data_IF_357574237250
#
_entry.id   IF_357574237250
#
_cell.length_a   1.000
_cell.length_b   1.000
_cell.length_c   1.000
_cell.angle_alpha   90.00
_cell.angle_beta   90.00
_cell.angle_gamma   90.00
#
_symmetry.space_group_name_H-M   'P 1'
#
loop_
_entity.id
_entity.type
_entity.pdbx_description
1 polymer ?
#
# COMPACT_ATOMS: atom_id res chain seq x y z
N UNK A 1 49.78 -9.54 24.18
CA UNK A 1 48.59 -8.87 23.07
C UNK A 1 48.34 -9.21 22.54
N UNK A 2 47.66 -10.75 23.08
CA UNK A 2 46.61 -11.38 22.81
C UNK A 2 45.74 -12.03 23.51
N UNK A 3 44.99 -11.31 24.12
CA UNK A 3 43.93 -11.54 24.74
C UNK A 3 42.67 -12.47 23.98
N UNK A 4 42.34 -13.64 24.64
CA UNK A 4 41.10 -13.66 24.13
C UNK A 4 40.00 -12.98 23.67
N UNK A 5 39.57 -11.63 24.24
CA UNK A 5 38.83 -10.20 23.66
C UNK A 5 39.37 -9.96 22.95
N UNK A 6 40.70 -9.91 21.92
CA UNK A 6 41.22 -8.87 21.08
C UNK A 6 40.95 -9.97 20.19
N UNK A 7 40.88 -11.75 20.03
CA UNK A 7 40.55 -12.25 19.28
C UNK A 7 39.41 -12.16 18.88
N UNK A 8 38.37 -12.68 19.79
CA UNK A 8 36.89 -12.52 19.24
C UNK A 8 36.64 -11.21 18.61
N UNK A 9 37.09 -9.99 19.17
CA UNK A 9 36.51 -8.94 18.57
C UNK A 9 36.93 -8.94 17.17
N UNK A 10 38.18 -9.13 16.86
CA UNK A 10 38.75 -9.50 15.33
C UNK A 10 37.94 -10.59 14.42
N UNK A 11 37.48 -11.25 15.18
CA UNK A 11 36.61 -12.33 14.80
C UNK A 11 35.17 -11.38 14.48
N UNK A 12 34.27 -11.14 14.68
CA UNK A 12 33.66 -10.61 15.08
C UNK A 12 33.52 -9.48 13.60
N UNK A 13 34.16 -8.40 14.22
CA UNK A 13 34.54 -7.38 13.39
C UNK A 13 35.01 -8.01 11.70
N UNK A 14 35.27 -9.24 11.33
CA UNK A 14 35.68 -9.57 10.47
C UNK A 14 34.04 -10.34 9.82
N UNK A 15 33.62 -10.80 10.37
CA UNK A 15 31.87 -11.49 10.46
C UNK A 15 30.85 -10.56 9.96
N UNK A 16 31.35 -9.24 11.02
CA UNK A 16 30.30 -8.31 10.16
C UNK A 16 30.76 -7.61 8.79
N UNK A 17 31.90 -6.93 9.11
CA UNK A 17 32.04 -6.37 7.77
C UNK A 17 31.82 -7.79 6.51
N UNK A 18 32.12 -9.40 6.51
CA UNK A 18 31.70 -9.93 5.33
C UNK A 18 30.04 -9.70 5.09
N UNK A 19 29.36 -9.92 6.68
CA UNK A 19 28.63 -9.90 6.50
C UNK A 19 27.47 -8.70 5.78
N UNK A 20 28.18 -7.19 6.14
CA UNK A 20 27.56 -5.94 5.06
C UNK A 20 27.80 -6.49 3.81
N UNK A 21 29.44 -6.59 3.56
CA UNK A 21 29.70 -6.32 1.89
C UNK A 21 28.15 -7.49 1.05
N UNK A 22 27.91 -9.01 1.76
CA UNK A 22 26.82 -9.81 1.41
C UNK A 22 26.22 -9.07 1.49
N UNK A 23 25.20 -8.04 2.18
CA UNK A 23 23.94 -7.89 2.38
C UNK A 23 23.83 -6.33 1.05
N UNK A 24 25.04 -5.71 1.21
CA UNK A 24 25.47 -4.63 -0.35
C UNK A 24 25.17 -4.96 -1.40
N UNK A 25 25.72 -6.28 -1.60
CA UNK A 25 25.16 -7.12 -2.90
C UNK A 25 24.22 -7.45 -3.11
N UNK A 26 23.91 -7.56 -2.48
CA UNK A 26 21.71 -8.36 -2.24
C UNK A 26 21.17 -6.89 -2.36
N UNK A 27 21.59 -5.82 -1.98
CA UNK A 27 20.95 -4.66 -1.45
C UNK A 27 21.11 -4.35 -3.32
N UNK A 28 22.18 -4.11 -4.16
CA UNK A 28 22.05 -3.52 -5.14
C UNK A 28 21.77 -4.48 -6.17
N UNK A 29 21.93 -5.64 -6.16
CA UNK A 29 20.77 -7.01 -6.93
C UNK A 29 19.76 -6.38 -7.10
N UNK A 30 19.10 -5.95 -6.00
CA UNK A 30 17.29 -5.86 -6.42
C UNK A 30 17.09 -4.54 -7.00
N UNK A 31 18.48 -3.68 -7.31
CA UNK A 31 17.88 -2.56 -8.25
C UNK A 31 17.89 -3.29 -10.11
N UNK A 32 18.28 -4.20 -10.12
CA UNK A 32 18.72 -5.00 -11.37
C UNK A 32 17.60 -5.66 -11.69
N UNK A 33 16.63 -6.50 -10.64
CA UNK A 33 15.52 -6.99 -10.99
C UNK A 33 14.09 -5.80 -11.54
N UNK A 34 13.49 -6.74 -12.61
CA UNK A 34 12.83 -6.08 -13.25
C UNK A 34 11.20 -5.75 -12.22
N UNK A 35 10.24 -4.52 -12.16
CA UNK A 35 9.52 -4.18 -11.61
C UNK A 35 8.75 -3.34 -12.92
N UNK A 36 7.85 -4.01 -13.24
CA UNK A 36 6.43 -3.92 -14.27
C UNK A 36 5.47 -4.01 -13.39
N UNK A 37 4.51 -3.13 -12.60
CA UNK A 37 3.36 -3.75 -12.30
C UNK A 37 2.29 -3.06 -13.10
N UNK A 38 1.12 -3.85 -13.32
CA UNK A 38 0.18 -3.38 -13.44
C UNK A 38 -1.82 -3.29 -13.06
N UNK A 39 -2.19 -2.38 -13.41
CA UNK A 39 -3.57 -1.99 -12.45
C UNK A 39 -4.77 -1.58 -13.51
N UNK A 40 -5.57 -1.67 -12.62
CA UNK A 40 -7.06 -0.92 -13.39
C UNK A 40 -7.82 -0.46 -12.10
N UNK A 41 -8.56 0.48 -11.75
CA UNK A 41 -9.07 1.15 -10.74
C UNK A 41 -10.60 1.58 -11.49
N UNK A 42 -11.24 0.98 -10.58
CA UNK A 42 -12.68 1.00 -11.43
C UNK A 42 -13.91 1.82 -10.30
N UNK A 43 -14.33 2.77 -10.37
CA UNK A 43 -14.86 3.65 -9.22
C UNK A 43 -16.22 2.99 -9.52
N UNK A 44 -17.12 2.55 -8.15
CA UNK A 44 -18.20 1.95 -8.52
C UNK A 44 -19.40 2.58 -7.41
N UNK A 45 -19.34 2.72 -6.57
CA UNK A 45 -20.30 3.68 -5.90
C UNK A 45 -19.37 4.91 -4.90
N UNK A 46 -20.24 5.97 -4.81
CA UNK A 46 -19.92 7.16 -3.94
C UNK A 46 -20.63 7.95 -3.02
N UNK A 47 -20.74 7.93 -2.24
CA UNK A 47 -22.13 8.71 -0.78
C UNK A 47 -21.21 9.19 -0.43
N UNK A 48 -21.84 10.95 -0.04
CA UNK A 48 -21.28 11.55 0.86
C UNK A 48 -22.34 11.98 2.17
N UNK A 49 -22.14 11.91 3.01
CA UNK A 49 -23.10 11.61 4.75
C UNK A 49 -22.19 13.03 5.56
N UNK A 50 -23.17 13.84 5.89
CA UNK A 50 -22.83 14.78 6.99
C UNK A 50 -23.14 14.04 8.22
N UNK A 51 -22.27 14.03 9.26
CA UNK A 51 -21.73 13.16 10.20
C UNK A 51 -20.61 13.62 11.62
N UNK A 52 -20.68 12.86 12.13
CA UNK A 52 -19.11 12.62 13.21
C UNK A 52 -18.57 11.58 12.48
N UNK A 53 -17.31 11.92 11.68
CA UNK A 53 -16.42 11.11 11.13
C UNK A 53 -15.72 10.07 12.17
N UNK A 54 -15.37 10.68 12.98
CA UNK A 54 -14.26 9.94 14.32
C UNK A 54 -15.23 10.21 15.62
N UNK A 55 -15.60 9.02 16.41
CA UNK A 55 -16.46 9.38 17.62
C UNK A 55 -16.18 10.02 18.89
N UNK A 56 -14.61 10.83 19.09
CA UNK A 56 -14.39 11.67 19.77
C UNK A 56 -14.42 13.26 18.78
N UNK A 57 -14.78 13.17 17.61
CA UNK A 57 -15.00 14.65 16.97
C UNK A 57 -16.40 15.50 17.34
N UNK A 58 -16.36 16.70 18.23
CA UNK A 58 -17.01 17.24 18.50
C UNK A 58 -17.94 17.84 17.10
N UNK A 59 -16.80 17.64 15.77
CA UNK A 59 -17.60 18.72 14.79
C UNK A 59 -18.34 17.68 13.94
N UNK A 60 -19.34 17.83 13.56
CA UNK A 60 -20.09 17.59 12.21
C UNK A 60 -19.41 18.11 11.06
N UNK A 61 -19.02 17.00 9.97
CA UNK A 61 -18.47 17.34 9.04
C UNK A 61 -18.96 16.31 7.95
N UNK A 62 -18.53 16.55 6.61
CA UNK A 62 -19.29 16.08 5.62
C UNK A 62 -17.84 14.84 5.14
N UNK A 63 -18.01 14.00 5.58
CA UNK A 63 -17.22 12.73 5.08
C UNK A 63 -17.91 11.76 3.40
N UNK A 64 -17.04 11.61 2.63
CA UNK A 64 -17.38 10.54 1.51
C UNK A 64 -16.80 9.29 2.01
N UNK A 65 -17.56 8.24 1.50
CA UNK A 65 -17.89 6.73 1.60
C UNK A 65 -17.66 6.34 -0.06
N UNK A 66 -17.11 5.46 -0.55
CA UNK A 66 -16.41 5.38 -2.16
C UNK A 66 -16.42 3.76 -2.06
N UNK A 67 -16.77 3.14 -2.81
CA UNK A 67 -16.88 2.24 -3.31
C UNK A 67 -15.81 1.84 -4.60
N UNK A 68 -14.88 0.84 -4.82
CA UNK A 68 -14.02 0.60 -6.02
C UNK A 68 -13.65 -0.72 -6.11
N UNK A 69 -13.46 -1.06 -7.47
CA UNK A 69 -13.08 -2.63 -8.15
C UNK A 69 -11.34 -1.86 -7.46
N UNK A 70 -10.44 -3.17 -7.94
CA UNK A 70 -9.32 -3.01 -8.16
C UNK A 70 -8.74 -4.13 -8.63
N UNK A 71 -8.43 -4.24 -9.45
CA UNK A 71 -7.65 -5.29 -9.72
C UNK A 71 -6.48 -4.93 -10.52
N UNK A 72 -5.09 -5.77 -9.54
CA UNK A 72 -3.93 -5.19 -9.68
C UNK A 72 -2.94 -6.06 -9.88
N UNK A 73 -1.82 -6.36 -10.95
CA UNK A 73 -0.59 -7.66 -10.92
C UNK A 73 0.45 -6.66 -10.38
N UNK A 74 0.62 -7.05 -9.21
CA UNK A 74 1.85 -6.53 -8.38
C UNK A 74 3.33 -7.43 -8.36
N UNK A 75 2.69 -8.89 -8.95
CA UNK A 75 3.70 -10.18 -8.46
C UNK A 75 5.25 -9.78 -8.70
N UNK A 76 5.42 -9.03 -10.20
CA UNK A 76 6.71 -8.33 -10.58
C UNK A 76 7.32 -7.33 -9.37
N UNK A 77 6.85 -7.18 -8.25
CA UNK A 77 7.74 -6.24 -7.30
C UNK A 77 8.16 -7.14 -6.05
N UNK A 78 7.73 -8.68 -6.41
CA UNK A 78 8.28 -9.79 -5.33
C UNK A 78 9.53 -10.71 -6.37
N UNK A 79 10.24 -10.40 -5.65
CA UNK A 79 11.67 -10.80 -5.86
C UNK A 79 11.94 -11.41 -4.70
N UNK A 80 13.63 -12.33 -4.57
CA UNK A 80 14.26 -12.87 -3.71
C UNK A 80 14.42 -11.84 -2.43
N UNK A 81 14.53 -10.25 -2.64
CA UNK A 81 14.72 -9.91 -1.78
C UNK A 81 13.67 -8.60 -1.01
N UNK A 82 12.05 -9.04 -1.81
CA UNK A 82 11.27 -8.09 -1.04
C UNK A 82 10.79 -9.11 0.05
N UNK A 83 10.36 -8.48 0.87
CA UNK A 83 9.93 -8.80 2.64
C UNK A 83 8.31 -8.54 2.58
N UNK A 84 8.10 -7.62 1.88
CA UNK A 84 6.64 -7.12 1.81
C UNK A 84 6.36 -6.25 0.83
N UNK A 85 5.01 -5.63 0.20
CA UNK A 85 4.78 -4.78 -0.56
C UNK A 85 3.59 -4.19 0.51
N UNK A 86 3.33 -3.14 0.59
CA UNK A 86 2.28 -1.88 0.80
C UNK A 86 1.99 -1.20 -0.07
N UNK A 87 0.53 -1.63 -0.24
CA UNK A 87 -0.37 -1.36 -1.27
C UNK A 87 -1.52 -0.15 -0.91
N UNK A 88 -1.85 0.73 -1.13
CA UNK A 88 -2.83 1.64 -0.85
C UNK A 88 -3.40 2.46 -2.32
N UNK A 89 -4.45 2.53 -1.61
CA UNK A 89 -5.20 3.71 -2.82
C UNK A 89 -5.31 4.99 -2.10
N UNK A 90 -5.01 5.60 -2.76
CA UNK A 90 -5.70 7.35 -2.45
C UNK A 90 -6.71 7.36 -3.40
N UNK A 91 -7.52 8.99 -2.99
CA UNK A 91 -8.35 9.82 -3.40
C UNK A 91 -7.22 10.93 -3.65
N UNK A 92 -7.50 11.59 -4.74
CA UNK A 92 -6.55 13.01 -4.75
C UNK A 92 -8.06 13.93 -5.48
N UNK A 93 -7.37 15.07 -4.92
CA UNK A 93 -8.95 15.92 -5.57
C UNK A 93 -8.73 17.37 -5.98
N UNK A 94 -8.75 17.87 -6.38
CA UNK A 94 -8.24 19.35 -6.58
C UNK A 94 -8.41 20.34 -5.28
N UNK A 95 -7.45 21.00 -4.97
CA UNK A 95 -7.58 22.68 -3.74
C UNK A 95 -8.40 23.28 -4.51
N UNK A 96 -9.12 24.13 -3.61
CA UNK A 96 -9.79 25.72 -3.82
C UNK A 96 -9.37 26.66 -3.94
N UNK A 97 -8.00 26.72 -3.43
CA UNK A 97 -7.30 27.96 -3.76
C UNK A 97 -6.37 27.79 -4.76
N UNK A 98 -5.87 26.30 -5.38
CA UNK A 98 -5.30 26.36 -6.27
C UNK A 98 -5.47 24.92 -7.25
N UNK A 99 -5.54 24.88 -8.66
CA UNK A 99 -5.73 24.01 -9.18
C UNK A 99 -4.46 22.92 -9.51
N UNK A 100 -3.03 23.53 -9.22
CA UNK A 100 -1.82 22.89 -9.23
C UNK A 100 -1.55 21.87 -7.61
N UNK A 101 -2.31 22.63 -6.66
CA UNK A 101 -2.08 21.79 -5.72
C UNK A 101 -3.31 20.78 -5.10
N UNK A 102 -3.17 19.95 -5.07
CA UNK A 102 -3.92 18.29 -5.43
C UNK A 102 -3.81 17.80 -3.62
N UNK A 103 -4.63 17.66 -3.11
CA UNK A 103 -5.18 17.25 -1.79
C UNK A 103 -5.49 15.26 -1.91
N UNK A 104 -4.57 14.66 -1.27
CA UNK A 104 -4.95 13.13 -1.37
C UNK A 104 -4.86 12.94 0.06
N UNK A 105 -5.96 11.88 0.40
CA UNK A 105 -5.94 10.74 1.33
C UNK A 105 -6.71 9.65 1.12
N UNK A 106 -5.71 8.94 1.79
CA UNK A 106 -5.66 7.21 1.80
C UNK A 106 -6.98 6.74 2.35
N UNK A 107 -7.72 5.99 1.45
CA UNK A 107 -8.85 5.45 1.17
C UNK A 107 -8.88 3.78 1.75
N UNK A 108 -8.03 2.81 1.19
CA UNK A 108 -7.68 1.56 1.72
C UNK A 108 -6.31 0.94 1.70
N UNK A 109 -5.37 0.33 2.56
CA UNK A 109 -4.24 -0.19 2.38
C UNK A 109 -4.54 -1.74 2.68
N UNK A 110 -3.52 -2.24 2.21
CA UNK A 110 -3.29 -3.87 2.44
C UNK A 110 -1.55 -4.15 2.19
N UNK A 111 -1.01 -4.78 3.14
CA UNK A 111 -0.01 -5.57 3.31
C UNK A 111 0.59 -6.97 2.52
N UNK A 112 0.75 -7.03 1.58
CA UNK A 112 0.93 -7.91 0.84
C UNK A 112 2.68 -8.73 1.26
N UNK A 113 2.77 -9.74 2.29
CA UNK A 113 4.03 -10.39 2.62
C UNK A 113 4.49 -11.59 1.75
N UNK A 114 5.86 -11.40 1.97
CA UNK A 114 6.30 -12.64 1.18
C UNK A 114 5.97 -13.66 2.30
N UNK A 115 5.66 -14.80 1.81
CA UNK A 115 5.26 -16.33 2.28
C UNK A 115 6.36 -16.72 3.73
N UNK A 116 8.02 -16.00 3.54
CA UNK A 116 8.32 -16.01 4.31
C UNK A 116 8.58 -15.38 5.43
N UNK A 117 8.23 -14.41 5.34
CA UNK A 117 7.73 -13.15 6.36
C UNK A 117 6.30 -13.09 7.25
N UNK A 118 5.40 -13.93 6.51
CA UNK A 118 3.86 -14.07 7.07
C UNK A 118 4.18 -14.44 8.34
N UNK A 119 4.01 -13.78 9.02
CA UNK A 119 4.26 -13.88 10.97
C UNK A 119 2.60 -14.35 11.25
N UNK A 120 1.75 -13.95 10.42
CA UNK A 120 0.35 -14.49 10.28
C UNK A 120 0.02 -15.83 10.41
N UNK A 121 0.91 -16.77 10.31
CA UNK A 121 1.34 -18.12 10.63
C UNK A 121 1.50 -18.31 12.22
N UNK A 122 0.70 -18.12 13.11
CA UNK A 122 0.66 -18.52 14.70
C UNK A 122 0.55 -20.54 14.35
N UNK A 123 1.42 -20.93 13.52
CA UNK A 123 1.74 -22.20 13.13
C UNK A 123 2.75 -23.01 14.24
N UNK A 124 1.30 -23.78 15.21
CA UNK A 124 2.53 -24.73 16.13
C UNK A 124 3.78 -25.71 15.07
N UNK A 125 4.81 -25.83 15.76
CA UNK A 125 6.22 -26.52 15.81
C UNK A 125 6.11 -27.54 14.43
N UNK A 126 5.08 -28.32 14.20
CA UNK A 126 4.86 -29.22 13.05
C UNK A 126 3.76 -28.52 11.57
N UNK A 127 3.70 -27.97 12.08
CA UNK A 127 3.01 -27.35 10.21
C UNK A 127 3.99 -26.00 10.33
N UNK A 128 4.57 -25.54 10.73
CA UNK A 128 5.87 -24.44 10.42
C UNK A 128 7.27 -24.94 9.49
N UNK A 129 7.39 -26.99 10.28
CA UNK A 129 8.05 -27.69 10.12
C UNK A 129 7.69 -28.22 8.13
N UNK A 130 6.25 -28.19 8.24
CA UNK A 130 5.77 -28.48 6.76
C UNK A 130 5.61 -27.59 5.79
N UNK A 131 5.68 -26.67 6.31
CA UNK A 131 6.06 -25.06 5.46
C UNK A 131 7.40 -24.73 5.47
N UNK A 132 8.20 -25.06 5.90
CA UNK A 132 9.89 -24.60 5.74
C UNK A 132 9.97 -25.63 4.62
N UNK A 133 9.33 -27.14 4.89
CA UNK A 133 9.91 -28.29 3.57
C UNK A 133 9.01 -27.79 2.84
N UNK A 134 7.64 -26.96 2.68
CA UNK A 134 7.10 -26.83 1.31
C UNK A 134 7.32 -25.84 0.55
N UNK A 135 8.25 -24.45 1.01
CA UNK A 135 8.45 -23.48 1.04
C UNK A 135 10.03 -23.63 0.19
N UNK A 136 11.01 -24.62 0.64
CA UNK A 136 12.29 -25.25 0.37
C UNK A 136 12.04 -25.47 -1.42
N UNK A 137 12.91 -24.62 -1.98
CA UNK A 137 13.11 -24.86 -3.64
C UNK A 137 12.19 -23.63 -4.34
N UNK A 138 10.89 -23.55 -3.63
CA UNK A 138 10.05 -22.83 -4.22
C UNK A 138 10.16 -21.24 -4.35
N UNK A 139 10.36 -21.00 -5.33
CA UNK A 139 9.85 -19.58 -5.77
C UNK A 139 8.96 -18.46 -5.51
N UNK A 140 8.43 -17.17 -5.12
CA UNK A 140 7.21 -16.58 -4.87
C UNK A 140 6.56 -17.05 -5.46
N UNK A 141 5.85 -17.65 -4.93
CA UNK A 141 4.19 -17.95 -5.57
C UNK A 141 3.91 -16.94 -6.95
N UNK A 142 3.90 -16.72 -8.08
CA UNK A 142 3.57 -16.36 -9.20
C UNK A 142 1.96 -15.72 -8.43
N UNK A 143 1.14 -16.26 -8.26
CA UNK A 143 -0.17 -15.71 -7.92
C UNK A 143 0.18 -14.83 -6.44
N UNK A 144 1.05 -14.45 -6.06
CA UNK A 144 1.82 -13.50 -4.66
C UNK A 144 1.27 -12.32 -5.52
N UNK A 145 0.44 -10.99 -5.06
CA UNK A 145 0.59 -9.66 -5.44
C UNK A 145 -0.49 -9.35 -6.19
N UNK A 146 -0.68 -10.08 -7.14
CA UNK A 146 -2.69 -10.32 -7.80
C UNK A 146 -3.34 -10.20 -6.55
N UNK A 147 -4.11 -9.10 -7.24
CA UNK A 147 -5.23 -8.13 -6.06
C UNK A 147 -6.36 -8.01 -7.43
N UNK A 148 -7.56 -8.72 -7.01
CA UNK A 148 -8.67 -8.55 -7.25
C UNK A 148 -9.90 -8.53 -6.26
N UNK A 149 -10.03 -6.84 -6.25
CA UNK A 149 -11.07 -6.79 -5.33
C UNK A 149 -12.18 -6.23 -5.67
N UNK A 150 -13.73 -6.73 -5.57
CA UNK A 150 -14.58 -6.56 -6.51
C UNK A 150 -15.57 -5.45 -5.31
N UNK A 151 -16.61 -4.40 -5.62
CA UNK A 151 -16.79 -3.77 -4.94
C UNK A 151 -16.50 -3.43 -3.65
N UNK A 152 -15.13 -3.17 -3.45
CA UNK A 152 -14.72 -3.44 -2.19
C UNK A 152 -14.82 -1.69 -1.36
N UNK A 153 -15.49 -1.81 -0.10
CA UNK A 153 -15.96 -0.80 0.30
C UNK A 153 -14.28 -0.04 1.11
N UNK A 154 -14.11 1.49 0.65
CA UNK A 154 -13.01 2.06 1.33
C UNK A 154 -12.92 1.81 2.95
N UNK A 155 -11.82 1.65 3.57
CA UNK A 155 -11.69 1.26 5.02
C UNK A 155 -11.37 2.66 5.94
N UNK A 156 -10.65 3.86 5.16
CA UNK A 156 -11.25 5.26 5.16
C UNK A 156 -12.12 5.98 4.77
N UNK A 157 -12.81 6.98 5.40
CA UNK A 157 -13.51 8.04 5.06
C UNK A 157 -12.68 9.43 4.57
N UNK A 158 -13.17 10.15 3.82
CA UNK A 158 -12.43 11.14 3.64
C UNK A 158 -12.86 12.18 3.77
N UNK A 159 -12.52 13.15 4.56
CA UNK A 159 -13.03 14.76 4.79
C UNK A 159 -12.16 15.79 3.98
N UNK A 160 -12.44 16.56 3.79
CA UNK A 160 -11.75 18.09 3.19
C UNK A 160 -11.61 18.69 4.57
N UNK A 161 -10.42 19.50 4.40
CA UNK A 161 -9.59 20.32 5.75
C UNK A 161 -10.72 21.82 5.74
N UNK A 162 -11.60 21.94 4.62
CA UNK A 162 -12.54 22.87 5.02
C UNK A 162 -13.84 22.00 5.94
N UNK A 163 -14.35 20.17 5.90
CA UNK A 163 -15.28 19.76 6.33
C UNK A 163 -16.28 20.02 5.57
N UNK A 164 -16.05 20.21 4.03
CA UNK A 164 -17.03 19.83 2.92
C UNK A 164 -16.60 18.92 1.93
N UNK A 165 -17.00 18.46 1.76
CA UNK A 165 -16.77 16.99 0.21
C UNK A 165 -17.64 17.40 -0.48
N UNK A 166 -19.00 17.54 -0.54
CA UNK A 166 -20.05 17.37 -1.40
C UNK A 166 -19.54 18.18 -2.74
N UNK A 167 -20.24 18.01 -3.93
CA UNK A 167 -20.07 18.26 -5.16
C UNK A 167 -18.60 18.60 -5.42
N UNK A 168 -17.33 17.54 -4.76
CA UNK A 168 -15.78 17.96 -5.13
C UNK A 168 -15.69 17.55 -7.10
N UNK A 169 -15.35 17.94 -7.94
CA UNK A 169 -15.04 17.54 -8.91
C UNK A 169 -13.90 16.82 -9.47
N UNK A 170 -13.49 16.39 -10.48
CA UNK A 170 -12.55 15.56 -10.88
C UNK A 170 -11.46 14.99 -9.53
N UNK A 171 -12.14 14.53 -8.82
CA UNK A 171 -11.81 13.32 -7.57
C UNK A 171 -11.16 12.23 -8.82
N UNK A 172 -10.34 11.60 -8.16
CA UNK A 172 -9.47 10.53 -9.17
C UNK A 172 -8.71 9.40 -7.61
N UNK A 173 -8.85 7.96 -8.32
CA UNK A 173 -8.78 7.09 -7.04
C UNK A 173 -6.82 6.84 -7.71
N UNK A 174 -5.51 6.92 -7.20
CA UNK A 174 -4.44 6.61 -7.74
C UNK A 174 -4.25 5.45 -6.83
N UNK A 175 -4.11 4.21 -7.49
CA UNK A 175 -3.05 3.03 -6.60
C UNK A 175 -1.47 3.01 -6.23
N UNK A 176 -1.37 3.35 -5.42
CA UNK A 176 0.19 3.64 -5.00
C UNK A 176 1.02 2.24 -4.22
N UNK A 177 1.69 1.80 -4.22
CA UNK A 177 2.84 0.59 -3.35
C UNK A 177 4.20 0.95 -2.94
N UNK A 178 4.19 0.62 -2.10
CA UNK A 178 5.84 0.58 -1.53
C UNK A 178 6.38 -0.97 -1.31
N UNK A 179 8.10 -0.64 -1.54
CA UNK A 179 8.46 -2.21 -1.37
C UNK A 179 9.07 -2.37 -0.31
N UNK A 180 9.57 -2.91 0.84
CA UNK A 180 10.03 -2.80 1.44
C UNK A 180 11.04 -4.15 1.64
N UNK A 181 12.46 -3.68 1.13
CA UNK A 181 13.03 -5.62 1.33
C UNK A 181 13.49 -5.99 2.25
N UNK A 182 14.02 -7.31 2.58
CA UNK A 182 15.02 -8.08 3.84
C UNK A 182 16.00 -6.22 3.96
N UNK A 183 16.92 -6.37 2.91
CA UNK A 183 18.24 -5.99 3.03
C UNK A 183 17.77 -4.73 1.95
N UNK A 184 18.23 -3.38 2.76
CA UNK A 184 18.33 -2.09 1.57
C UNK A 184 17.15 -1.44 1.89
N UNK A 185 17.10 -0.31 0.78
CA UNK A 185 16.59 0.64 0.67
C UNK A 185 14.56 0.48 0.52
N UNK A 186 14.08 1.14 1.63
CA UNK A 186 12.70 1.08 1.08
C UNK A 186 12.00 1.91 -0.34
N UNK A 187 11.45 1.17 -1.42
CA UNK A 187 11.32 2.29 -2.35
C UNK A 187 9.39 2.05 -2.55
N UNK A 188 9.69 3.38 -2.84
CA UNK A 188 8.06 3.91 -3.48
C UNK A 188 7.84 3.87 -4.87
N UNK A 189 6.34 4.20 -5.57
CA UNK A 189 5.72 3.85 -6.71
C UNK A 189 6.54 4.97 -7.47
N UNK A 190 7.61 4.77 -8.29
CA UNK A 190 8.50 5.63 -8.87
C UNK A 190 7.12 6.60 -9.98
N UNK A 191 7.82 7.32 -9.92
CA UNK A 191 7.04 8.42 -10.42
C UNK A 191 8.08 8.86 -11.76
N UNK A 192 9.10 8.66 -12.27
CA UNK A 192 9.63 8.65 -13.44
C UNK A 192 9.99 6.70 -13.24
N UNK A 193 10.00 6.67 -15.00
CA UNK A 193 10.70 5.67 -14.89
C UNK A 193 12.30 5.56 -15.34
N UNK A 194 12.95 4.22 -14.50
CA UNK A 194 14.10 4.02 -14.46
C UNK A 194 14.98 2.67 -14.26
N UNK A 195 15.43 3.02 -15.93
CA UNK A 195 15.91 1.48 -16.36
C UNK A 195 14.81 0.21 -16.50
N UNK A 196 14.81 -1.00 -15.62
CA UNK A 196 13.80 -1.78 -15.60
C UNK A 196 13.03 -1.52 -14.62
N UNK A 197 12.75 -0.54 -13.61
CA UNK A 197 11.49 0.20 -13.07
C UNK A 197 10.59 1.10 -13.88
N UNK A 198 9.26 0.55 -14.07
CA UNK A 198 8.21 1.24 -14.64
C UNK A 198 7.39 1.81 -14.08
N UNK A 199 6.74 2.53 -14.00
CA UNK A 199 5.63 3.08 -13.67
C UNK A 199 4.81 2.07 -13.68
N UNK A 200 3.39 2.60 -12.90
CA UNK A 200 2.36 1.20 -13.10
C UNK A 200 1.17 1.84 -13.98
N UNK A 201 1.21 0.57 -14.90
CA UNK A 201 0.26 0.89 -16.34
C UNK A 201 -1.10 0.59 -15.66
N UNK A 202 -1.78 1.89 -16.06
CA UNK A 202 -3.19 2.10 -15.19
C UNK A 202 -3.79 2.44 -13.96
N UNK A 203 -2.87 2.55 -13.42
CA UNK A 203 -2.65 2.89 -11.61
C UNK A 203 -3.84 4.03 -10.97
N UNK A 204 -4.57 4.33 -12.60
CA UNK A 204 -5.54 6.09 -12.00
C UNK A 204 -6.80 5.34 -12.53
N UNK A 205 -7.71 5.65 -11.60
CA UNK A 205 -8.92 5.64 -12.44
C UNK A 205 -9.22 7.03 -13.25
N UNK A 206 -10.33 6.36 -13.74
CA UNK A 206 -11.54 7.77 -14.20
C UNK A 206 -11.42 8.56 -13.56
N UNK A 207 -11.78 10.23 -14.20
CA UNK A 207 -12.68 11.21 -13.22
C UNK A 207 -13.88 10.91 -12.54
N UNK A 208 -13.83 11.49 -11.70
CA UNK A 208 -15.77 11.53 -11.05
C UNK A 208 -15.74 12.37 -10.02
N UNK A 209 -16.98 12.78 -9.99
CA UNK A 209 -17.56 13.75 -9.01
C UNK A 209 -18.05 13.20 -7.79
N UNK A 210 -17.94 13.94 -6.48
CA UNK A 210 -18.57 13.48 -5.44
C UNK A 210 -19.99 13.69 -5.49
N UNK A 211 -21.25 12.91 -5.24
CA UNK A 211 -22.42 13.46 -5.07
C UNK A 211 -22.98 14.73 -4.58
N UNK A 212 -23.82 14.91 -4.55
CA UNK A 212 -24.82 16.29 -3.28
C UNK A 212 -24.92 15.18 -1.99
N UNK A 213 -25.07 15.82 -1.17
CA UNK A 213 -25.55 15.31 0.63
C UNK A 213 -26.73 14.93 0.07
N UNK A 214 -27.11 13.50 0.77
CA UNK A 214 -28.25 12.82 0.60
C UNK A 214 -28.61 13.72 1.89
N UNK A 215 -29.54 14.67 1.58
CA UNK A 215 -30.91 15.16 2.80
C UNK A 215 -31.31 13.88 2.85
N UNK A 216 -31.37 13.68 4.24
CA UNK A 216 -32.29 13.22 5.01
C UNK A 216 -33.54 13.66 5.16
N UNK A 217 -34.67 13.23 4.53
CA UNK A 217 -35.80 13.50 4.85
C UNK A 217 -36.32 13.60 5.70
N UNK A 218 -37.07 14.24 6.67
CA UNK A 218 -37.25 15.36 7.54
C UNK A 218 -38.95 14.49 8.05
N UNK A 219 -38.96 13.06 8.30
CA UNK A 219 -40.18 13.11 8.75
C UNK A 219 -41.05 13.94 9.25
N UNK A 220 -41.82 15.09 8.70
CA UNK A 220 -42.85 16.01 10.04
C UNK A 220 -43.45 15.13 10.52
N UNK A 221 -43.03 14.51 12.20
CA UNK A 221 -43.83 14.14 13.14
C UNK A 221 -44.94 15.42 12.79
N UNK A 222 -46.35 14.59 11.88
CA UNK A 222 -47.62 15.02 12.37
C UNK A 222 -48.15 14.98 13.57
N UNK A 223 -48.26 16.53 14.02
CA UNK A 223 -48.68 17.03 15.73
C UNK A 223 -50.04 16.76 15.78
#
# INVERSE_FOLDING_TARGET
>A
MHSTVVRAQNVFGFFTTVAFAVAALIAFSDILAPRTPSSSVIVKDVQVVKGRPHYYSSKKEEYAVIRFSLTADLSSLFNWNTKQVFVYVSASWPNATSTELVNEAVIWDTIITNPSADHLQNIGPAAMKKLVRSAKGKSVDPSRGKLDLKNQKAKYQITAPTGKVAQTNDVVLNLHYNVQPWVGILTWTPQIEFGRWKKIKGGVSKKFKFPALKVKKVEEKKA
#
